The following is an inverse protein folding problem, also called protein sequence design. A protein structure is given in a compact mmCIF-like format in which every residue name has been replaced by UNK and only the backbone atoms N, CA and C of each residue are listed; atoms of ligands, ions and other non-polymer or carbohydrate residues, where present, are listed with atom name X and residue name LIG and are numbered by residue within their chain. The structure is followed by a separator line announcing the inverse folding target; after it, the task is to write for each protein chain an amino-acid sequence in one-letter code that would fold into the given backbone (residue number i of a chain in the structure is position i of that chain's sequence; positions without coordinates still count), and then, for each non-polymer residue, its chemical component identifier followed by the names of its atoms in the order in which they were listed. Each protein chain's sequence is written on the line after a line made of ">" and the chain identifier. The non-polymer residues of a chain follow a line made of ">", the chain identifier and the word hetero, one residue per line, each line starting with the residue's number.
data_IF_614915977239
#
_entry.id   IF_614915977239
#
_cell.length_a   1.000
_cell.length_b   1.000
_cell.length_c   1.000
_cell.angle_alpha   90.00
_cell.angle_beta   90.00
_cell.angle_gamma   90.00
#
_symmetry.space_group_name_H-M   'P 1'
#
loop_
_entity.id
_entity.type
_entity.pdbx_description
1 polymer ?
#
# COMPACT_ATOMS: atom_id res chain seq x y z
N UNK A 1 -9.26 1.60 18.84
CA UNK A 1 -8.48 1.63 17.33
C UNK A 1 -9.08 0.78 15.95
N UNK A 2 -9.71 1.40 15.39
CA UNK A 2 -9.76 0.85 14.00
C UNK A 2 -9.25 1.03 13.00
N UNK A 3 -8.14 -0.02 12.40
CA UNK A 3 -6.84 0.14 11.31
C UNK A 3 -7.91 -0.54 10.59
N UNK A 4 -7.87 0.17 8.80
CA UNK A 4 -8.61 -0.93 7.82
C UNK A 4 -6.84 -0.84 7.03
N UNK A 5 -6.89 -2.50 6.80
CA UNK A 5 -5.50 -2.60 6.34
C UNK A 5 -6.04 -3.25 4.77
N UNK A 6 -4.91 -2.61 3.87
CA UNK A 6 -5.07 -2.77 2.19
C UNK A 6 -3.86 -3.47 1.65
N UNK A 7 -4.47 -4.28 0.49
CA UNK A 7 -3.28 -5.18 0.13
C UNK A 7 -3.55 -5.64 -1.03
N UNK A 8 -2.55 -6.45 -2.13
CA UNK A 8 -2.66 -7.81 -2.79
C UNK A 8 -2.57 -8.73 -2.01
N UNK A 9 -3.63 -9.59 -2.86
CA UNK A 9 -3.60 -10.81 -2.09
C UNK A 9 -2.62 -11.71 -2.18
N UNK A 10 -1.58 -11.96 -2.64
CA UNK A 10 -0.26 -12.51 -2.42
C UNK A 10 0.35 -12.09 -1.16
N UNK A 11 0.22 -10.69 -0.88
CA UNK A 11 0.69 -10.16 0.29
C UNK A 11 -0.26 -10.63 1.65
N UNK A 12 -1.50 -11.04 1.62
CA UNK A 12 -2.02 -11.48 2.78
C UNK A 12 -1.50 -12.13 3.78
N UNK A 13 -1.21 -13.00 3.63
CA UNK A 13 -0.49 -13.85 4.46
C UNK A 13 0.51 -13.10 6.04
N UNK A 14 0.92 -12.23 5.36
CA UNK A 14 1.80 -11.00 5.90
C UNK A 14 0.67 -10.12 6.51
N UNK A 15 -0.02 -9.67 5.72
CA UNK A 15 -0.71 -8.27 6.55
C UNK A 15 -1.72 -9.13 7.51
N UNK A 16 -2.22 -10.22 7.12
CA UNK A 16 -2.95 -11.03 7.95
C UNK A 16 -1.99 -10.99 9.64
N UNK A 17 -0.80 -11.89 9.85
CA UNK A 17 0.02 -11.79 10.72
C UNK A 17 0.20 -10.54 11.66
N UNK A 18 0.50 -9.55 10.24
CA UNK A 18 0.56 -8.18 11.22
C UNK A 18 -0.97 -7.44 11.62
N UNK A 19 -2.00 -7.84 10.92
CA UNK A 19 -3.38 -7.80 11.92
C UNK A 19 -3.71 -8.31 12.74
N UNK A 20 -3.17 -9.74 13.15
CA UNK A 20 -3.38 -10.45 14.26
C UNK A 20 -2.39 -9.81 15.74
N UNK A 21 -1.09 -9.63 15.51
CA UNK A 21 0.30 -8.61 16.41
C UNK A 21 -0.92 -7.15 16.61
N UNK A 22 -1.46 -6.93 15.76
CA UNK A 22 -2.62 -5.61 16.23
C UNK A 22 -3.09 -5.90 17.16
N UNK A 23 -4.46 -7.28 16.88
CA UNK A 23 -5.53 -7.44 17.31
C UNK A 23 -5.14 -8.01 18.84
N UNK A 24 -4.09 -8.58 19.25
CA UNK A 24 -3.22 -8.60 20.13
C UNK A 24 -3.30 -7.75 21.77
N UNK A 25 -2.83 -6.45 20.56
CA UNK A 25 -2.76 -5.18 21.45
C UNK A 25 -4.00 -4.56 21.69
N UNK A 26 -5.31 -5.34 21.29
CA UNK A 26 -6.63 -4.66 21.32
C UNK A 26 -7.18 -3.71 20.38
N UNK A 27 -6.60 -3.88 19.24
CA UNK A 27 -6.46 -2.96 18.06
C UNK A 27 -7.84 -3.91 16.88
N UNK A 28 -8.58 -3.37 16.93
CA UNK A 28 -9.80 -3.90 15.59
C UNK A 28 -8.67 -3.58 14.43
N UNK A 29 -8.82 -4.84 13.56
CA UNK A 29 -8.69 -4.26 11.98
C UNK A 29 -9.76 -5.55 11.22
N UNK A 30 -9.61 -4.88 9.93
CA UNK A 30 -10.09 -4.93 8.81
C UNK A 30 -9.08 -5.20 7.94
N UNK A 31 -8.71 -6.67 7.55
CA UNK A 31 -8.01 -6.68 5.78
C UNK A 31 -8.81 -7.00 4.89
N UNK A 32 -8.49 -6.01 3.99
CA UNK A 32 -9.31 -6.53 2.24
C UNK A 32 -8.49 -6.03 1.12
N UNK A 33 -8.46 -6.70 0.20
CA UNK A 33 -8.15 -6.94 -0.88
C UNK A 33 -8.23 -5.35 -1.64
N UNK A 34 -7.15 -4.43 -2.22
CA UNK A 34 -7.20 -2.88 -2.30
C UNK A 34 -8.18 -3.38 -4.11
N UNK A 35 -7.75 -3.85 -4.74
CA UNK A 35 -8.63 -3.96 -5.79
C UNK A 35 -9.75 -4.27 -6.10
N UNK A 36 -10.40 -5.23 -5.44
CA UNK A 36 -11.71 -5.58 -5.05
C UNK A 36 -12.63 -4.87 -4.35
N UNK A 37 -12.12 -3.66 -3.81
CA UNK A 37 -12.86 -2.71 -3.22
C UNK A 37 -12.85 -1.25 -4.41
N UNK A 38 -11.39 -0.90 -4.72
CA UNK A 38 -11.39 0.22 -5.75
C UNK A 38 -10.08 0.24 -6.41
N UNK A 39 -10.61 0.06 -7.93
CA UNK A 39 -9.52 -0.35 -8.88
C UNK A 39 -9.70 1.10 -9.80
N UNK A 40 -8.67 1.00 -10.87
CA UNK A 40 -9.71 2.37 -12.13
C UNK A 40 -8.39 2.88 -12.93
N UNK A 41 -8.59 3.74 -13.29
CA UNK A 41 -7.21 3.73 -14.85
C UNK A 41 -5.63 4.24 -13.95
N UNK A 42 -5.38 3.61 -14.39
CA UNK A 42 -4.68 3.14 -14.92
C UNK A 42 -5.14 1.68 -14.40
N UNK A 43 -5.35 0.59 -15.09
CA UNK A 43 -5.98 -0.77 -14.44
C UNK A 43 -5.71 -1.64 -15.66
N UNK A 44 -4.77 -3.12 -14.98
CA UNK A 44 -5.45 -4.32 -16.59
C UNK A 44 -6.87 -4.56 -16.97
N UNK A 45 -7.24 -4.11 -15.65
CA UNK A 45 -8.68 -4.59 -15.91
C UNK A 45 -9.24 -3.07 -16.66
N UNK A 46 -9.62 -3.05 -18.08
CA UNK A 46 -10.41 -2.16 -18.72
C UNK A 46 -11.63 -1.66 -17.96
N UNK A 47 -12.49 -2.83 -17.91
CA UNK A 47 -13.86 -2.81 -17.54
C UNK A 47 -13.63 -1.58 -16.03
N UNK A 48 -12.48 -1.89 -14.77
CA UNK A 48 -12.44 -1.17 -14.42
C UNK A 48 -11.69 0.44 -14.18
N UNK A 49 -11.60 0.81 -15.01
CA UNK A 49 -11.27 2.13 -15.87
C UNK A 49 -12.46 3.14 -15.20
N UNK A 50 -13.13 3.00 -15.50
CA UNK A 50 -14.31 3.77 -14.90
C UNK A 50 -14.94 3.58 -13.27
N UNK A 51 -14.60 2.50 -12.97
CA UNK A 51 -14.53 2.28 -11.36
C UNK A 51 -15.07 3.20 -10.12
N UNK A 52 -16.29 3.75 -10.16
CA UNK A 52 -16.77 4.26 -8.57
C UNK A 52 -16.02 3.83 -7.55
N UNK A 53 -16.34 5.18 -6.45
CA UNK A 53 -16.04 4.93 -5.11
C UNK A 53 -16.80 4.25 -3.98
N UNK A 54 -18.09 3.47 -4.83
CA UNK A 54 -19.33 3.17 -4.16
C UNK A 54 -19.18 1.57 -3.10
N UNK A 55 -17.87 0.92 -3.52
CA UNK A 55 -17.87 0.49 -2.81
C UNK A 55 -16.03 0.63 -1.54
N UNK A 56 -15.85 1.10 -1.88
CA UNK A 56 -15.01 2.27 -1.14
C UNK A 56 -15.60 2.63 -0.02
N UNK A 57 -16.53 4.03 -0.13
CA UNK A 57 -17.28 4.42 0.43
C UNK A 57 -18.35 3.76 1.17
N UNK A 58 -18.80 2.67 0.65
CA UNK A 58 -19.43 1.67 1.81
C UNK A 58 -18.87 1.14 2.55
N UNK A 59 -17.30 0.67 2.04
CA UNK A 59 -16.68 -0.19 3.46
C UNK A 59 -16.06 0.60 4.45
N UNK A 60 -15.72 2.13 3.99
CA UNK A 60 -15.94 3.01 4.99
C UNK A 60 -16.78 3.78 6.22
N UNK A 61 -17.95 3.66 5.65
CA UNK A 61 -18.96 4.06 6.76
C UNK A 61 -19.17 2.78 7.52
N UNK A 62 -18.98 1.22 6.50
CA UNK A 62 -19.93 0.72 8.15
C UNK A 62 -18.40 -0.31 8.82
N UNK A 63 -16.94 0.08 8.55
CA UNK A 63 -15.94 -0.33 8.93
C UNK A 63 -15.56 0.82 9.94
N UNK A 64 -15.82 2.07 9.82
CA UNK A 64 -15.13 3.59 10.32
C UNK A 64 -13.77 3.44 10.48
N UNK A 65 -12.88 3.15 10.05
CA UNK A 65 -11.17 3.11 10.32
C UNK A 65 -11.27 4.68 11.16
N UNK A 66 -10.69 4.46 12.04
CA UNK A 66 -9.60 5.74 12.08
C UNK A 66 -8.42 5.89 11.51
N UNK A 67 -8.12 4.90 11.13
CA UNK A 67 -6.75 5.37 9.92
C UNK A 67 -6.70 3.78 8.71
N UNK A 68 -5.84 4.29 7.64
CA UNK A 68 -5.69 3.22 6.82
C UNK A 68 -4.12 2.90 6.15
N UNK A 69 -4.05 1.52 6.81
CA UNK A 69 -2.53 1.06 6.41
C UNK A 69 -2.49 0.59 4.78
N UNK A 70 -1.85 0.85 3.97
CA UNK A 70 -1.66 0.16 2.64
C UNK A 70 -0.35 0.03 2.38
N UNK A 71 -0.69 -1.24 1.73
CA UNK A 71 1.04 -2.23 1.28
C UNK A 71 1.21 -1.83 -0.31
N UNK A 72 0.43 -0.90 -0.89
CA UNK A 72 0.15 -0.37 -2.12
C UNK A 72 0.01 0.70 -3.05
N UNK A 73 0.96 1.89 -3.61
CA UNK A 73 0.24 3.26 -3.27
C UNK A 73 -0.60 3.13 -4.76
N UNK A 74 -1.72 2.41 -4.58
CA UNK A 74 -2.59 2.53 -5.57
C UNK A 74 -3.61 3.69 -5.28
N UNK A 75 -5.08 3.33 -6.34
CA UNK A 75 -6.45 3.93 -6.18
C UNK A 75 -6.81 4.05 -4.86
N UNK A 76 -6.53 2.79 -3.75
CA UNK A 76 -7.26 2.73 -2.58
C UNK A 76 -6.56 4.07 -1.87
N UNK A 77 -5.74 3.97 -1.82
CA UNK A 77 -4.49 5.16 -0.65
C UNK A 77 -5.33 6.92 -1.21
N UNK A 78 -5.73 6.63 -2.44
CA UNK A 78 -5.77 7.96 -3.24
C UNK A 78 -7.46 8.37 -2.59
N UNK A 79 -8.02 7.40 -2.70
CA UNK A 79 -9.17 8.02 -2.16
C UNK A 79 -9.35 7.28 -0.55
N UNK A 80 -8.82 6.83 0.03
CA UNK A 80 -8.56 6.91 1.45
C UNK A 80 -8.29 8.65 1.74
N UNK A 81 -7.35 9.27 1.38
CA UNK A 81 -7.23 10.79 1.13
C UNK A 81 -7.88 11.46 1.38
N UNK A 82 -8.66 11.80 -0.40
CA UNK A 82 -10.02 12.10 -0.41
C UNK A 82 -10.91 11.74 0.60
N UNK A 83 -11.42 11.14 1.35
CA UNK A 83 -12.12 10.83 2.44
C UNK A 83 -11.52 11.11 3.69
N UNK A 84 -10.40 12.09 3.78
CA UNK A 84 -9.86 13.14 4.91
C UNK A 84 -9.62 11.51 6.01
N UNK A 85 -9.24 10.28 5.87
CA UNK A 85 -8.82 9.61 6.63
C UNK A 85 -7.31 9.29 6.87
N UNK A 86 -7.23 9.27 7.66
CA UNK A 86 -5.11 9.26 7.96
C UNK A 86 -4.75 7.88 7.06
N UNK A 87 -3.64 8.29 6.13
CA UNK A 87 -3.07 7.39 5.45
C UNK A 87 -1.72 6.83 5.73
N UNK A 88 -1.57 5.69 6.01
CA UNK A 88 0.17 5.33 6.12
C UNK A 88 0.27 4.16 5.06
N UNK A 89 1.26 4.61 4.55
CA UNK A 89 2.19 3.64 3.34
C UNK A 89 3.53 2.96 3.62
N UNK A 90 3.19 1.98 3.59
CA UNK A 90 4.42 0.79 4.16
C UNK A 90 4.37 0.39 2.63
N UNK A 91 5.86 0.70 2.59
CA UNK A 91 7.15 0.66 1.67
C UNK A 91 7.91 -0.37 1.73
N UNK A 92 8.07 -1.41 0.97
CA UNK A 92 8.86 -2.70 0.60
C UNK A 92 9.94 -2.76 -0.21
N UNK A 93 9.72 -1.58 -0.73
CA UNK A 93 11.20 -1.18 -2.36
C UNK A 93 11.40 -0.41 -2.60
N UNK A 94 12.28 0.09 -2.74
CA UNK A 94 12.71 1.43 -3.60
C UNK A 94 11.64 1.55 -4.99
N UNK A 95 10.55 1.81 -4.57
CA UNK A 95 10.06 2.32 -5.87
C UNK A 95 10.67 2.86 -7.63
N UNK A 96 10.88 4.16 -6.44
CA UNK A 96 11.82 5.33 -7.95
C UNK A 96 12.59 4.38 -8.36
N UNK A 97 13.59 3.75 -7.79
CA UNK A 97 14.73 2.76 -8.50
C UNK A 97 13.94 1.84 -9.68
N UNK A 98 12.85 1.00 -9.10
CA UNK A 98 11.69 0.43 -9.81
C UNK A 98 11.25 1.18 -10.85
N UNK A 99 10.75 2.10 -11.06
CA UNK A 99 9.91 3.09 -11.69
C UNK A 99 11.18 3.36 -12.91
N UNK A 100 12.26 3.90 -12.48
CA UNK A 100 13.52 4.86 -13.27
C UNK A 100 13.66 3.09 -14.28
N UNK A 101 13.79 2.03 -14.15
CA UNK A 101 14.28 0.50 -14.53
C UNK A 101 13.06 -0.02 -15.19
N UNK A 102 12.16 0.16 -14.77
CA UNK A 102 10.81 -0.06 -15.68
C UNK A 102 10.05 0.89 -16.85
N UNK A 103 11.19 2.27 -16.67
CA UNK A 103 10.69 3.33 -17.87
C UNK A 103 11.55 3.00 -19.21
N UNK A 104 13.17 2.33 -18.55
CA UNK A 104 14.10 2.15 -19.61
C UNK A 104 13.66 0.85 -20.54
N UNK A 105 12.73 0.39 -19.73
CA UNK A 105 12.68 -1.50 -20.18
C UNK A 105 11.33 -2.09 -20.41
N UNK A 106 10.53 -1.44 -19.81
CA UNK A 106 9.17 -1.87 -20.20
C UNK A 106 8.13 -1.13 -20.73
N UNK A 107 8.47 0.26 -20.42
CA UNK A 107 7.51 1.48 -20.95
C UNK A 107 8.45 2.26 -21.77
N UNK A 108 8.61 1.74 -22.98
CA UNK A 108 9.62 2.16 -23.88
C UNK A 108 7.99 2.81 -25.53
N UNK A 109 7.23 2.49 -25.21
CA UNK A 109 6.28 3.07 -26.58
C UNK A 109 5.47 4.26 -25.46
N UNK A 110 4.90 4.69 -26.81
CA UNK A 110 4.13 6.29 -26.14
C UNK A 110 2.92 5.91 -25.13
N UNK A 111 2.35 5.04 -25.97
CA UNK A 111 0.72 4.12 -25.34
C UNK A 111 1.32 3.98 -23.36
N UNK A 112 2.20 3.21 -23.59
CA UNK A 112 3.12 2.57 -22.19
C UNK A 112 3.54 3.66 -21.59
N UNK A 113 3.78 4.60 -21.85
CA UNK A 113 4.23 5.82 -21.16
C UNK A 113 3.50 6.63 -20.52
N UNK A 114 2.58 6.74 -20.89
CA UNK A 114 1.47 7.44 -20.72
C UNK A 114 0.66 6.63 -19.70
N UNK A 115 0.58 5.42 -19.75
CA UNK A 115 -0.23 4.30 -18.61
C UNK A 115 0.87 4.58 -17.18
N UNK A 116 2.58 4.20 -17.44
CA UNK A 116 3.08 4.92 -16.40
C UNK A 116 3.26 6.17 -15.94
N UNK A 117 2.92 7.30 -16.71
CA UNK A 117 2.45 8.95 -15.97
C UNK A 117 1.23 8.79 -15.14
N UNK A 118 0.31 7.97 -15.43
CA UNK A 118 -0.88 8.02 -14.27
C UNK A 118 -0.59 7.17 -13.69
N UNK A 119 0.04 6.00 -13.58
CA UNK A 119 0.38 5.09 -12.72
C UNK A 119 1.33 6.19 -11.19
N UNK A 120 2.29 6.82 -11.63
CA UNK A 120 3.67 7.27 -11.35
C UNK A 120 2.58 8.46 -10.54
N UNK A 121 1.81 9.57 -11.50
CA UNK A 121 0.49 10.19 -10.76
C UNK A 121 0.18 9.92 -9.43
N UNK A 122 -0.63 8.62 -9.25
CA UNK A 122 -1.17 8.24 -8.16
C UNK A 122 -0.27 7.92 -7.04
N UNK A 123 0.97 7.02 -7.00
CA UNK A 123 1.63 7.00 -6.07
C UNK A 123 2.35 7.53 -5.94
N UNK A 124 2.76 9.05 -6.58
CA UNK A 124 3.12 10.19 -5.53
C UNK A 124 2.37 11.19 -4.92
N UNK A 125 0.80 10.92 -5.62
CA UNK A 125 -0.33 11.52 -4.70
C UNK A 125 -0.08 10.67 -3.13
N UNK A 126 -0.61 9.57 -3.25
CA UNK A 126 -0.36 8.32 -2.13
C UNK A 126 1.15 8.62 -1.18
N UNK A 127 2.29 9.13 -1.91
CA UNK A 127 3.40 9.16 -0.99
C UNK A 127 3.27 10.52 -0.21
N UNK A 128 3.08 11.73 -1.23
CA UNK A 128 3.15 13.40 -0.83
C UNK A 128 1.79 13.35 0.28
N UNK A 129 0.59 12.97 0.03
CA UNK A 129 -0.22 13.26 0.65
C UNK A 129 -0.41 12.43 2.17
N UNK A 130 -0.20 11.24 2.31
CA UNK A 130 -0.28 10.28 3.16
C UNK A 130 -0.31 11.19 4.87
N UNK A 131 -0.46 10.28 5.75
CA UNK A 131 0.14 11.17 7.15
C UNK A 131 1.61 10.25 7.61
N UNK A 132 2.19 9.69 6.71
CA UNK A 132 3.38 8.79 7.38
C UNK A 132 3.92 7.65 5.62
N UNK A 133 4.80 7.89 5.54
CA UNK A 133 5.63 6.17 4.97
C UNK A 133 6.14 5.47 6.07
N UNK A 134 5.92 4.01 6.14
CA UNK A 134 6.63 3.28 6.65
C UNK A 134 7.55 2.08 5.92
N UNK A 135 8.60 2.66 5.70
CA UNK A 135 9.51 1.71 4.73
C UNK A 135 9.96 0.30 5.99
N UNK A 136 9.76 -1.09 5.30
CA UNK A 136 10.59 -1.98 5.71
C UNK A 136 12.10 -2.14 6.29
N UNK A 137 12.84 -0.75 6.04
CA UNK A 137 14.14 -1.07 6.57
C UNK A 137 14.70 -0.19 6.48
N UNK A 138 15.87 0.75 7.51
CA UNK A 138 16.24 1.95 7.31
C UNK A 138 16.67 2.16 6.14
N UNK A 139 17.66 1.25 5.03
CA UNK A 139 17.79 1.84 4.02
C UNK A 139 16.67 2.63 3.02
N UNK A 140 15.56 2.21 3.28
CA UNK A 140 14.21 2.27 2.02
C UNK A 140 13.91 3.90 3.25
N UNK A 141 14.10 3.94 4.41
CA UNK A 141 14.02 5.28 5.44
C UNK A 141 14.54 6.58 4.99
N UNK A 142 15.87 6.06 4.50
CA UNK A 142 17.32 7.61 4.35
C UNK A 142 16.55 7.52 2.93
N UNK A 143 15.95 6.75 2.02
CA UNK A 143 16.03 6.82 0.47
C UNK A 143 14.41 7.78 1.06
N UNK A 144 13.43 7.62 1.39
CA UNK A 144 12.49 8.52 1.60
C UNK A 144 12.30 9.87 2.26
N UNK A 145 12.99 9.68 3.41
CA UNK A 145 13.51 11.16 3.96
C UNK A 145 14.17 12.21 2.83
N UNK A 146 15.41 11.75 2.10
CA UNK A 146 15.68 12.38 1.29
C UNK A 146 14.61 13.04 0.26
N UNK A 147 13.54 12.14 -0.33
CA UNK A 147 12.80 12.66 -1.35
C UNK A 147 11.66 13.54 -0.50
N UNK A 148 11.12 13.20 1.13
CA UNK A 148 10.34 13.64 1.70
C UNK A 148 10.59 14.34 2.83
N UNK A 149 11.78 14.91 3.07
CA UNK A 149 12.24 15.60 4.45
C UNK A 149 11.45 15.52 5.27
N UNK A 150 10.19 16.78 5.11
CA UNK A 150 9.16 17.10 6.37
C UNK A 150 7.96 16.07 6.68
N UNK A 151 8.30 14.66 6.06
CA UNK A 151 7.32 13.87 6.36
C UNK A 151 7.57 12.68 7.54
N UNK A 152 6.81 12.39 8.07
CA UNK A 152 6.82 11.59 9.44
C UNK A 152 7.52 9.72 8.81
N UNK A 153 8.36 9.61 9.00
CA UNK A 153 8.86 8.34 8.42
C UNK A 153 9.32 7.29 9.56
N UNK A 154 8.93 6.32 10.15
CA UNK A 154 9.59 5.37 10.97
C UNK A 154 9.60 4.12 10.03
N UNK A 155 10.81 2.89 10.66
CA UNK A 155 10.88 1.78 10.35
C UNK A 155 9.71 0.61 10.74
N UNK A 156 9.19 0.16 9.93
CA UNK A 156 8.83 -1.10 10.57
C UNK A 156 9.01 -2.60 9.59
N UNK A 157 9.86 -3.17 10.84
CA UNK A 157 10.70 -4.53 10.26
C UNK A 157 8.93 -5.07 10.07
N UNK A 158 9.54 -6.31 9.19
CA UNK A 158 8.46 -7.06 9.06
C UNK A 158 8.67 -8.09 9.80
N UNK A 159 7.99 -8.67 11.03
CA UNK A 159 7.38 -9.41 11.57
C UNK A 159 7.64 -11.03 10.95
N UNK A 160 8.17 -12.32 12.05
CA UNK A 160 7.57 -13.49 11.75
C UNK A 160 7.01 -13.92 12.66
N UNK A 161 6.51 -14.99 12.80
CA UNK A 161 5.81 -16.01 13.99
C UNK A 161 6.70 -16.71 14.00
N UNK A 162 7.84 -16.88 15.00
CA UNK A 162 8.48 -18.00 15.00
C UNK A 162 8.10 -19.46 15.31
N UNK A 163 7.02 -19.47 15.81
CA UNK A 163 6.39 -20.87 16.31
C UNK A 163 5.53 -21.61 14.64
N UNK A 164 5.45 -20.75 13.68
CA UNK A 164 5.53 -21.06 11.72
C UNK A 164 6.47 -21.69 11.58
N UNK A 165 8.07 -21.46 11.64
CA UNK A 165 9.25 -21.45 11.31
C UNK A 165 9.98 -22.84 11.73
N UNK A 166 9.89 -24.20 10.82
CA UNK A 166 10.30 -24.67 12.17
C UNK A 166 11.67 -25.75 11.02
N UNK A 167 12.97 -26.13 11.05
CA UNK A 167 14.32 -26.79 10.84
C UNK A 167 13.37 -27.64 9.64
N UNK A 168 13.79 -27.60 8.28
CA UNK A 168 13.37 -28.25 7.22
C UNK A 168 14.39 -29.93 7.87
N UNK A 169 14.15 -30.82 8.13
CA UNK A 169 14.75 -31.98 8.57
C UNK A 169 15.36 -31.93 6.72
N UNK A 170 17.54 -31.72 7.69
CA UNK A 170 18.11 -31.84 6.38
C UNK A 170 17.86 -32.61 5.32
N UNK A 171 18.12 -32.47 4.18
CA UNK A 171 18.33 -33.35 2.99
C UNK A 171 19.76 -33.89 3.29
#
# INVERSE_FOLDING_TARGET
>A
MKILISGAKTKFFHLEEFGEALKKLGVEYKLVHDIDVIDGFPSRRIRNWLQNKTKFNKLISEFKPDLVFVDRQIRFGVATIESNIPLYVHLRGDYWSEMQWAKETLYKDPIKKTVLWFKNRTTSKCFSDSTSIIPICNYLKEIVKNKYPEKPVETLYQGIDPSKWFKTKGM
#
